data_IF_005208826171
#
_entry.id   IF_005208826171
#
_cell.length_a   1.000
_cell.length_b   1.000
_cell.length_c   1.000
_cell.angle_alpha   90.00
_cell.angle_beta   90.00
_cell.angle_gamma   90.00
#
_symmetry.space_group_name_H-M   'P 1'
#
loop_
_entity.id
_entity.type
_entity.pdbx_description
1 polymer ?
#
# COMPACT_ATOMS: atom_id res chain seq x y z
N UNK A 1 62.08 -6.18 -16.72
CA UNK A 1 63.41 -7.16 -16.34
C UNK A 1 63.12 -7.33 -15.20
N UNK A 2 63.97 -8.64 -14.73
CA UNK A 2 63.83 -9.56 -13.40
C UNK A 2 62.93 -10.52 -13.32
N UNK A 3 63.50 -11.38 -13.87
CA UNK A 3 63.56 -13.03 -13.22
C UNK A 3 63.07 -13.92 -12.07
N UNK A 4 62.14 -15.09 -12.26
CA UNK A 4 61.92 -15.76 -11.95
C UNK A 4 63.19 -16.28 -10.70
N UNK A 5 62.80 -17.03 -9.42
CA UNK A 5 63.43 -17.63 -9.01
C UNK A 5 62.32 -19.09 -8.16
N UNK A 6 62.93 -20.20 -8.20
CA UNK A 6 62.03 -21.57 -7.87
C UNK A 6 63.06 -21.58 -6.65
N UNK A 7 62.06 -22.28 -5.31
CA UNK A 7 62.38 -23.25 -4.68
C UNK A 7 61.13 -23.70 -3.81
N UNK A 8 61.46 -25.05 -3.60
CA UNK A 8 60.25 -26.00 -3.48
C UNK A 8 59.84 -25.75 -1.53
N UNK A 9 58.70 -25.57 -1.08
CA UNK A 9 57.62 -26.31 -0.01
C UNK A 9 58.18 -26.38 1.82
N UNK A 10 56.99 -26.85 2.38
CA UNK A 10 55.86 -26.16 2.55
C UNK A 10 55.72 -25.71 4.02
N UNK A 11 54.82 -25.15 4.03
CA UNK A 11 53.96 -24.35 5.61
C UNK A 11 52.43 -23.38 5.27
N UNK A 12 51.57 -24.32 5.97
CA UNK A 12 50.81 -23.44 6.46
C UNK A 12 51.21 -22.19 7.10
N UNK A 13 49.86 -21.20 6.52
CA UNK A 13 49.72 -19.89 7.89
C UNK A 13 50.83 -18.87 7.33
N UNK A 14 49.71 -17.83 6.70
CA UNK A 14 49.86 -16.59 6.93
C UNK A 14 48.58 -16.13 6.06
N UNK A 15 47.59 -15.47 6.41
CA UNK A 15 46.76 -14.56 6.06
C UNK A 15 47.28 -13.22 6.23
N UNK A 16 47.55 -12.21 5.27
CA UNK A 16 47.71 -11.29 5.65
C UNK A 16 47.29 -10.23 4.59
N UNK A 17 46.26 -9.57 6.14
CA UNK A 17 44.96 -8.42 5.72
C UNK A 17 45.55 -7.56 5.49
N UNK A 18 44.89 -7.11 3.92
CA UNK A 18 45.26 -5.66 3.73
C UNK A 18 44.13 -4.25 4.62
N UNK A 19 44.33 -3.71 5.16
CA UNK A 19 43.83 -2.74 5.75
C UNK A 19 43.35 -1.60 4.42
N UNK A 20 42.43 -0.93 4.30
CA UNK A 20 41.92 -0.04 3.88
C UNK A 20 40.70 0.14 4.52
N UNK A 21 40.97 1.85 5.05
CA UNK A 21 39.67 2.35 6.03
C UNK A 21 38.44 3.17 5.05
N UNK A 22 37.56 2.41 4.97
CA UNK A 22 36.70 3.78 4.72
C UNK A 22 34.78 2.50 5.80
N UNK A 23 34.33 3.18 5.56
CA UNK A 23 32.90 2.99 6.82
C UNK A 23 31.96 2.50 6.08
N UNK A 24 30.74 1.77 6.37
CA UNK A 24 30.82 0.45 6.63
C UNK A 24 29.79 0.31 5.57
N UNK A 25 29.50 -1.03 4.76
CA UNK A 25 28.53 -1.53 4.27
C UNK A 25 29.01 -2.12 2.85
N UNK A 26 28.99 -3.84 2.39
CA UNK A 26 29.33 -4.14 1.55
C UNK A 26 31.02 -4.56 1.41
N UNK A 27 31.31 -5.81 1.79
CA UNK A 27 31.94 -6.81 1.47
C UNK A 27 31.63 -7.56 0.66
N UNK A 28 32.48 -7.72 -0.57
CA UNK A 28 32.36 -8.63 -1.79
C UNK A 28 33.16 -9.99 -1.14
N UNK A 29 32.28 -11.22 -1.32
CA UNK A 29 32.52 -12.49 -0.86
C UNK A 29 32.41 -13.49 -2.15
N UNK A 30 33.22 -13.71 -2.80
CA UNK A 30 33.35 -14.81 -4.26
C UNK A 30 34.00 -15.92 -3.65
N UNK A 31 33.29 -17.24 -3.64
CA UNK A 31 33.55 -18.59 -3.60
C UNK A 31 34.56 -19.09 -4.97
N UNK A 32 35.71 -19.62 -5.11
CA UNK A 32 36.40 -20.04 -5.91
C UNK A 32 36.57 -21.58 -5.85
N UNK A 33 35.47 -22.34 -6.47
CA UNK A 33 36.05 -23.59 -6.49
C UNK A 33 36.93 -24.06 -7.74
N UNK A 34 37.61 -24.89 -7.57
CA UNK A 34 38.78 -25.87 -8.10
C UNK A 34 38.36 -26.99 -9.00
N UNK A 35 37.94 -26.64 -10.45
CA UNK A 35 38.17 -27.61 -11.17
C UNK A 35 39.03 -27.21 -12.19
N UNK A 36 39.91 -28.72 -12.94
CA UNK A 36 41.43 -28.47 -12.82
C UNK A 36 41.38 -27.73 -14.38
N UNK A 37 42.88 -27.12 -14.44
CA UNK A 37 43.46 -26.42 -15.67
C UNK A 37 42.51 -26.07 -16.64
N UNK A 38 42.79 -24.89 -17.04
CA UNK A 38 42.49 -24.01 -18.05
C UNK A 38 40.56 -24.06 -18.17
N UNK A 39 40.15 -23.14 -17.55
CA UNK A 39 39.17 -22.74 -18.01
C UNK A 39 38.01 -22.19 -17.08
N UNK A 40 37.55 -20.81 -16.79
CA UNK A 40 36.84 -20.27 -16.06
C UNK A 40 35.55 -19.93 -16.54
N UNK A 41 34.74 -20.00 -15.54
CA UNK A 41 32.82 -20.04 -16.12
C UNK A 41 31.80 -19.13 -15.09
N UNK A 42 32.20 -17.82 -15.60
CA UNK A 42 31.45 -16.57 -14.61
C UNK A 42 29.65 -16.97 -15.04
N UNK A 43 28.89 -17.28 -14.03
CA UNK A 43 27.47 -17.50 -13.87
C UNK A 43 27.05 -16.84 -13.35
N UNK A 44 25.77 -15.91 -14.30
CA UNK A 44 25.15 -14.58 -13.18
C UNK A 44 24.16 -14.78 -12.69
N UNK A 45 23.61 -15.25 -11.83
CA UNK A 45 22.29 -15.31 -11.07
C UNK A 45 22.25 -13.91 -10.15
N UNK A 46 20.72 -13.14 -10.88
CA UNK A 46 20.52 -12.24 -9.84
C UNK A 46 19.05 -12.86 -9.33
N UNK A 47 19.54 -13.06 -7.95
CA UNK A 47 18.00 -13.42 -7.22
C UNK A 47 18.43 -12.74 -5.61
N UNK A 48 17.14 -12.00 -5.27
CA UNK A 48 17.97 -10.99 -3.80
C UNK A 48 18.19 -12.24 -2.55
N UNK A 49 18.15 -11.26 -1.69
CA UNK A 49 18.56 -12.70 -0.37
C UNK A 49 17.41 -12.44 0.15
N UNK A 50 17.10 -13.53 1.49
CA UNK A 50 16.37 -13.55 2.83
C UNK A 50 17.06 -12.51 4.08
N UNK A 51 16.82 -11.85 5.07
CA UNK A 51 17.44 -11.79 6.35
C UNK A 51 17.68 -12.94 7.47
N UNK A 52 18.47 -12.55 8.04
CA UNK A 52 19.25 -13.49 9.52
C UNK A 52 18.25 -13.05 10.40
N UNK A 53 17.87 -13.85 10.89
CA UNK A 53 18.57 -13.71 12.82
C UNK A 53 17.76 -14.56 13.58
N UNK A 54 17.97 -15.56 14.19
CA UNK A 54 17.47 -16.58 15.11
C UNK A 54 18.72 -16.60 16.56
N UNK A 55 17.77 -16.08 17.41
CA UNK A 55 18.33 -15.70 19.19
C UNK A 55 18.27 -17.73 19.12
N UNK A 56 19.61 -17.95 19.94
CA UNK A 56 19.77 -19.20 20.49
C UNK A 56 18.75 -19.21 21.89
N UNK A 57 17.68 -20.82 21.77
CA UNK A 57 18.12 -21.56 23.07
C UNK A 57 17.79 -22.99 22.97
N UNK A 58 17.91 -24.22 23.92
CA UNK A 58 19.09 -25.13 23.57
C UNK A 58 18.09 -26.09 23.07
N UNK A 59 18.73 -26.66 22.43
CA UNK A 59 18.05 -28.64 22.28
C UNK A 59 17.70 -29.26 23.69
N UNK A 60 16.40 -29.84 23.87
CA UNK A 60 16.44 -30.99 25.10
C UNK A 60 16.80 -32.35 24.20
N UNK A 61 17.70 -33.21 24.27
CA UNK A 61 18.20 -34.54 23.17
C UNK A 61 16.64 -34.97 24.25
N UNK A 62 15.49 -35.57 22.86
CA UNK A 62 14.56 -36.39 22.79
C UNK A 62 15.12 -37.45 22.89
N UNK A 63 15.83 -38.54 23.09
CA UNK A 63 16.24 -39.82 23.47
C UNK A 63 15.00 -40.67 22.81
N UNK A 64 14.93 -41.15 21.29
CA UNK A 64 13.99 -42.57 21.04
C UNK A 64 13.94 -43.50 20.99
N UNK A 65 12.93 -43.50 22.59
CA UNK A 65 12.24 -44.85 22.84
C UNK A 65 11.27 -45.57 21.80
N UNK A 66 12.19 -46.90 21.60
CA UNK A 66 11.37 -47.87 20.21
C UNK A 66 10.29 -48.08 21.72
N UNK A 67 9.00 -47.64 20.99
CA UNK A 67 7.41 -48.18 21.16
C UNK A 67 7.29 -49.18 20.45
N UNK A 68 7.95 -50.52 21.03
CA UNK A 68 6.90 -51.64 20.32
C UNK A 68 5.57 -51.82 20.87
N UNK A 69 4.60 -52.18 20.16
CA UNK A 69 3.43 -52.73 20.78
C UNK A 69 2.46 -51.25 21.26
N UNK A 70 1.55 -51.00 19.91
CA UNK A 70 0.30 -50.38 19.85
C UNK A 70 -0.09 -50.87 18.79
N UNK A 71 -0.62 -52.23 18.93
CA UNK A 71 -2.22 -52.39 17.89
C UNK A 71 -3.33 -51.69 18.27
N UNK A 72 -3.52 -50.78 17.76
CA UNK A 72 -4.47 -50.06 17.19
C UNK A 72 -4.58 -48.80 16.00
N UNK A 73 -5.17 -49.12 15.18
CA UNK A 73 -5.32 -48.25 13.33
C UNK A 73 -6.18 -46.77 13.94
N UNK A 74 -6.87 -47.07 15.15
CA UNK A 74 -7.50 -45.68 14.89
C UNK A 74 -7.24 -44.43 15.74
N UNK A 75 -5.81 -44.27 16.31
CA UNK A 75 -5.41 -43.41 16.81
C UNK A 75 -4.17 -42.39 15.65
N UNK A 76 -3.66 -43.18 14.92
CA UNK A 76 -2.60 -42.47 13.92
C UNK A 76 -3.37 -41.06 12.68
N UNK A 77 -4.60 -41.42 13.14
CA UNK A 77 -5.25 -40.42 11.91
C UNK A 77 -5.77 -38.79 12.41
N UNK A 78 -5.44 -38.91 14.12
CA UNK A 78 -6.03 -37.65 14.32
C UNK A 78 -4.48 -36.84 14.41
N UNK A 79 -3.26 -37.06 14.54
CA UNK A 79 -2.00 -36.31 14.43
C UNK A 79 -1.57 -35.87 13.15
N UNK A 80 -1.50 -36.23 11.84
CA UNK A 80 -1.75 -35.83 10.88
C UNK A 80 -2.47 -34.92 10.19
N UNK A 81 -3.72 -34.69 11.02
CA UNK A 81 -4.86 -33.97 10.17
C UNK A 81 -4.73 -32.38 11.30
N UNK A 82 -3.95 -32.46 12.12
CA UNK A 82 -3.99 -30.86 13.12
C UNK A 82 -2.20 -30.30 11.91
N UNK A 83 -1.48 -30.94 11.43
CA UNK A 83 -0.53 -30.58 10.43
C UNK A 83 -1.05 -30.19 8.92
N UNK A 84 -1.64 -30.96 8.36
CA UNK A 84 -2.49 -30.34 7.24
C UNK A 84 -2.88 -28.99 7.05
N UNK A 85 -3.82 -28.92 8.10
CA UNK A 85 -4.31 -27.73 8.47
C UNK A 85 -3.23 -26.12 8.44
N UNK A 86 -2.57 -26.57 9.06
CA UNK A 86 -1.71 -25.01 8.68
C UNK A 86 -1.00 -24.63 7.66
N UNK A 87 -1.31 -24.96 6.78
CA UNK A 87 -0.57 -24.32 5.70
C UNK A 87 -1.43 -23.44 4.50
N UNK A 88 -2.89 -23.20 4.91
CA UNK A 88 -3.58 -22.54 3.93
C UNK A 88 -4.34 -21.04 4.61
N UNK A 89 -3.78 -20.69 5.83
CA UNK A 89 -4.29 -19.27 5.95
C UNK A 89 -2.85 -18.16 5.09
N UNK A 90 -3.87 -18.33 3.89
CA UNK A 90 -2.83 -16.63 3.21
C UNK A 90 -3.81 -16.07 3.75
N UNK A 91 -2.94 -15.12 4.85
CA UNK A 91 -3.36 -13.72 5.31
C UNK A 91 -3.65 -13.39 3.93
N UNK A 92 -4.56 -13.17 4.25
CA UNK A 92 -5.20 -11.82 2.64
C UNK A 92 -4.89 -10.80 3.19
N UNK A 93 -3.83 -9.87 3.28
CA UNK A 93 -3.77 -8.21 3.38
C UNK A 93 -4.55 -7.71 2.71
N UNK A 94 -5.64 -6.94 3.07
CA UNK A 94 -6.50 -6.51 2.69
C UNK A 94 -6.17 -5.02 1.88
N UNK A 95 -5.80 -5.37 0.57
CA UNK A 95 -5.22 -4.32 -0.47
C UNK A 95 -5.94 -4.78 -1.72
N UNK A 96 -6.19 -3.21 -2.35
CA UNK A 96 -7.36 -2.72 -3.72
C UNK A 96 -6.28 -4.04 -4.70
N UNK A 97 -7.32 -4.65 -5.12
CA UNK A 97 -7.27 -5.52 -6.48
C UNK A 97 -6.33 -4.63 -7.61
N UNK A 98 -5.09 -5.22 -7.63
CA UNK A 98 -4.17 -4.73 -8.77
C UNK A 98 -4.50 -5.15 -10.34
N UNK A 99 -5.65 -6.15 -10.41
CA UNK A 99 -5.57 -6.38 -12.14
C UNK A 99 -7.08 -6.16 -12.27
N UNK A 100 -7.44 -5.62 -13.71
CA UNK A 100 -7.76 -5.19 -14.03
C UNK A 100 -9.49 -5.34 -14.92
N UNK A 101 -9.07 -6.86 -15.29
CA UNK A 101 -10.18 -7.53 -16.22
C UNK A 101 -11.25 -7.65 -15.04
N UNK A 102 -11.11 -8.20 -13.83
CA UNK A 102 -12.40 -8.90 -13.38
C UNK A 102 -13.45 -7.70 -12.69
N UNK A 103 -13.43 -6.59 -12.98
CA UNK A 103 -14.48 -5.58 -12.50
C UNK A 103 -14.80 -3.96 -13.16
N UNK A 104 -15.54 -3.41 -13.58
CA UNK A 104 -15.62 -2.17 -14.09
C UNK A 104 -16.55 -1.42 -13.23
N UNK A 105 -17.06 0.21 -13.88
CA UNK A 105 -16.99 0.82 -13.42
C UNK A 105 -18.52 1.15 -13.63
N UNK A 106 -19.07 0.69 -15.16
CA UNK A 106 -20.55 1.12 -15.94
C UNK A 106 -21.32 0.21 -15.41
N UNK A 107 -22.40 1.35 -14.88
CA UNK A 107 -23.87 1.18 -14.35
C UNK A 107 -24.77 0.07 -14.94
N UNK A 108 -25.08 -1.31 -14.57
CA UNK A 108 -25.74 -1.54 -14.85
C UNK A 108 -24.88 -3.32 -15.97
N UNK A 109 -23.99 -2.98 -16.07
CA UNK A 109 -22.74 -4.12 -16.57
C UNK A 109 -22.37 -4.94 -15.26
N UNK A 110 -22.39 -6.56 -15.77
CA UNK A 110 -22.12 -7.74 -15.21
C UNK A 110 -21.10 -7.42 -14.30
N UNK A 111 -20.25 -6.83 -14.39
CA UNK A 111 -18.44 -6.54 -13.88
C UNK A 111 -18.81 -5.09 -13.11
N UNK A 112 -19.52 -4.12 -13.25
CA UNK A 112 -20.12 -3.11 -12.39
C UNK A 112 -20.64 -2.60 -11.11
N UNK A 113 -20.31 -2.17 -10.38
CA UNK A 113 -20.02 -1.78 -9.04
C UNK A 113 -21.40 -2.39 -8.24
N UNK A 114 -22.75 -2.48 -9.16
CA UNK A 114 -23.56 -3.34 -8.54
C UNK A 114 -23.73 -4.79 -8.39
N UNK A 115 -22.64 -5.45 -9.13
CA UNK A 115 -22.67 -6.87 -9.05
C UNK A 115 -21.10 -7.11 -8.72
N UNK A 116 -20.16 -6.43 -7.86
CA UNK A 116 -18.46 -6.71 -7.52
C UNK A 116 -18.68 -7.43 -6.32
N UNK A 117 -19.73 -7.90 -5.72
CA UNK A 117 -19.93 -8.86 -4.57
C UNK A 117 -20.32 -9.89 -5.11
N UNK A 118 -20.53 -9.99 -6.64
CA UNK A 118 -21.50 -11.23 -6.87
C UNK A 118 -20.24 -12.25 -8.08
N UNK A 119 -18.75 -11.18 -8.01
CA UNK A 119 -18.12 -11.52 -9.31
C UNK A 119 -17.15 -12.82 -8.67
N UNK A 120 -17.22 -12.43 -7.33
CA UNK A 120 -15.92 -13.36 -6.55
C UNK A 120 -16.07 -13.71 -5.24
N UNK A 121 -15.98 -14.46 -4.63
CA UNK A 121 -16.26 -15.40 -3.05
C UNK A 121 -15.53 -14.16 -2.63
N UNK A 122 -14.29 -13.51 -2.34
CA UNK A 122 -13.59 -12.98 -1.77
C UNK A 122 -13.96 -10.84 -1.50
N UNK A 123 -14.88 -11.02 -2.42
CA UNK A 123 -15.57 -9.63 -3.21
C UNK A 123 -16.56 -9.56 -2.03
N UNK A 124 -17.42 -10.10 -1.54
CA UNK A 124 -18.99 -10.37 -1.30
C UNK A 124 -19.25 -9.06 -0.14
N UNK A 125 -17.97 -8.60 0.82
CA UNK A 125 -17.65 -7.66 1.29
C UNK A 125 -18.59 -6.38 0.12
N UNK A 126 -18.64 -6.08 -0.71
CA UNK A 126 -18.90 -5.28 -1.70
C UNK A 126 -20.59 -5.20 -1.50
N UNK A 127 -21.07 -6.35 -1.55
CA UNK A 127 -22.89 -6.33 -1.82
C UNK A 127 -23.14 -6.60 -0.19
N UNK A 128 -22.95 -7.43 0.64
CA UNK A 128 -23.10 -7.53 1.84
C UNK A 128 -22.53 -6.68 3.15
N UNK A 129 -21.24 -5.52 3.35
CA UNK A 129 -20.83 -4.85 3.62
C UNK A 129 -22.09 -3.64 4.68
N UNK A 130 -22.13 -3.72 5.56
CA UNK A 130 -22.60 -2.68 6.14
C UNK A 130 -21.93 -1.11 6.52
N UNK A 131 -20.48 -0.95 6.46
CA UNK A 131 -19.82 -0.18 6.58
C UNK A 131 -19.11 0.58 5.27
N UNK A 132 -19.99 -0.08 4.03
CA UNK A 132 -19.30 0.51 2.46
C UNK A 132 -18.83 2.02 2.45
N UNK A 133 -17.48 2.12 1.67
CA UNK A 133 -17.39 3.34 1.41
C UNK A 133 -17.59 3.48 -0.04
N UNK A 134 -17.76 4.94 -1.14
CA UNK A 134 -17.71 5.85 -0.35
C UNK A 134 -19.63 6.29 0.37
N UNK A 135 -19.45 7.29 0.79
CA UNK A 135 -20.64 7.84 1.27
C UNK A 135 -20.95 9.70 1.23
N UNK A 136 -21.92 10.14 1.14
CA UNK A 136 -22.39 11.20 1.52
C UNK A 136 -21.76 11.41 2.99
N UNK A 137 -21.23 12.92 2.77
CA UNK A 137 -20.97 13.93 4.09
C UNK A 137 -21.82 14.76 4.68
N UNK A 138 -23.13 14.65 4.96
CA UNK A 138 -23.96 15.52 5.22
C UNK A 138 -23.69 16.16 6.32
N UNK A 139 -24.06 17.92 6.24
CA UNK A 139 -23.87 18.51 7.60
C UNK A 139 -25.06 18.02 8.43
N UNK A 140 -26.42 17.21 8.38
CA UNK A 140 -27.28 17.29 8.76
C UNK A 140 -26.59 16.34 9.83
N UNK A 141 -25.83 15.14 9.40
CA UNK A 141 -25.42 14.31 10.80
C UNK A 141 -24.46 13.81 10.62
N UNK A 142 -23.81 14.88 10.99
CA UNK A 142 -22.07 15.09 11.67
C UNK A 142 -22.57 15.67 13.04
N UNK A 143 -21.27 14.95 14.51
CA UNK A 143 -21.31 14.86 15.06
C UNK A 143 -19.91 16.22 14.92
N UNK A 144 -19.97 17.24 15.66
CA UNK A 144 -19.12 18.66 15.42
C UNK A 144 -17.87 18.01 16.58
N UNK A 145 -17.02 17.69 15.84
CA UNK A 145 -15.94 17.63 17.45
C UNK A 145 -14.71 18.75 17.52
N UNK A 146 -15.14 19.58 18.78
CA UNK A 146 -14.49 20.89 18.95
C UNK A 146 -13.24 20.61 18.97
N UNK A 147 -12.17 20.42 18.16
CA UNK A 147 -10.82 20.05 18.26
C UNK A 147 -9.69 20.85 17.67
N UNK A 148 -8.83 21.61 18.59
CA UNK A 148 -7.85 22.26 18.19
C UNK A 148 -7.06 22.08 16.50
N UNK A 149 -6.59 21.08 17.16
CA UNK A 149 -5.09 20.13 16.58
C UNK A 149 -5.82 19.78 14.89
N UNK A 150 -4.86 20.28 13.89
CA UNK A 150 -4.70 19.33 12.80
C UNK A 150 -4.36 18.38 12.28
N UNK A 151 -4.91 17.62 12.04
CA UNK A 151 -4.49 15.89 10.94
C UNK A 151 -2.98 16.16 11.46
N UNK A 152 -2.40 15.91 12.04
CA UNK A 152 -0.97 15.19 12.61
C UNK A 152 -0.49 14.56 11.42
N UNK A 153 0.98 14.85 10.65
CA UNK A 153 1.51 14.58 9.06
C UNK A 153 2.56 15.30 9.64
N UNK A 154 3.16 13.80 9.35
CA UNK A 154 4.96 13.58 9.80
C UNK A 154 5.61 12.93 8.10
N UNK A 155 5.31 13.67 7.17
CA UNK A 155 5.88 13.24 5.92
C UNK A 155 6.89 13.31 5.07
N UNK A 156 7.37 12.81 4.48
CA UNK A 156 9.29 13.06 4.34
C UNK A 156 9.19 12.41 2.93
N UNK A 157 10.28 13.22 2.09
CA UNK A 157 10.96 13.26 1.13
C UNK A 157 10.97 11.44 0.92
N UNK A 158 10.51 10.54 -0.57
CA UNK A 158 10.45 9.49 -0.42
C UNK A 158 10.57 8.95 -2.29
N UNK A 159 11.18 8.10 -3.03
CA UNK A 159 11.28 7.43 -3.90
C UNK A 159 9.97 7.12 -4.43
N UNK A 160 8.70 7.30 -5.21
CA UNK A 160 7.68 7.26 -6.17
C UNK A 160 8.17 6.48 -7.23
N UNK A 161 7.21 5.64 -7.68
CA UNK A 161 6.70 5.45 -8.79
C UNK A 161 5.71 5.20 -8.96
N UNK A 162 5.24 6.28 -10.71
CA UNK A 162 3.63 6.49 -10.56
C UNK A 162 3.23 5.03 -11.65
N UNK A 163 2.20 4.23 -11.64
CA UNK A 163 1.37 3.57 -12.17
C UNK A 163 0.40 3.40 -13.01
N UNK A 164 0.01 3.07 -14.01
CA UNK A 164 -1.20 2.71 -14.62
C UNK A 164 -1.68 1.94 -14.30
N UNK A 165 -2.64 1.68 -13.19
CA UNK A 165 -3.53 0.43 -12.91
C UNK A 165 -4.54 0.32 -13.40
N UNK A 166 -4.80 1.13 -14.76
CA UNK A 166 -5.77 0.67 -15.56
C UNK A 166 -7.56 1.09 -15.07
N UNK A 167 -7.61 0.93 -13.91
CA UNK A 167 -8.85 1.14 -13.17
C UNK A 167 -8.38 2.55 -12.46
N UNK A 168 -6.82 2.71 -12.43
CA UNK A 168 -6.80 4.29 -11.78
C UNK A 168 -5.51 4.65 -12.03
N UNK A 169 -4.73 5.94 -11.88
CA UNK A 169 -3.61 6.22 -12.02
C UNK A 169 -3.32 6.16 -10.45
N UNK A 170 -2.43 5.73 -9.94
CA UNK A 170 -1.82 5.73 -8.29
C UNK A 170 0.16 5.65 -8.68
N UNK A 171 0.49 6.54 -7.25
CA UNK A 171 1.29 6.91 -7.29
C UNK A 171 1.95 5.98 -5.70
N UNK A 172 3.44 5.10 -6.14
CA UNK A 172 3.32 4.29 -4.78
C UNK A 172 4.71 4.92 -4.14
N UNK A 173 4.77 5.11 -3.08
CA UNK A 173 5.47 5.46 -2.02
C UNK A 173 6.81 4.33 -1.85
N UNK A 174 8.18 4.23 -2.46
CA UNK A 174 9.03 2.72 -2.56
C UNK A 174 9.33 2.59 -0.73
N UNK A 175 9.02 3.34 0.14
CA UNK A 175 10.12 3.39 0.88
C UNK A 175 9.31 4.27 2.36
N UNK A 176 9.84 4.83 3.30
CA UNK A 176 9.62 5.59 4.36
C UNK A 176 9.18 6.87 3.85
N UNK A 177 7.51 7.19 3.53
CA UNK A 177 7.29 8.47 3.21
C UNK A 177 6.88 9.56 4.27
N UNK A 178 7.10 8.87 4.96
CA UNK A 178 6.33 9.29 6.87
C UNK A 178 4.84 9.35 6.83
N UNK A 179 4.12 9.75 8.03
CA UNK A 179 3.19 8.91 8.65
C UNK A 179 1.81 10.32 9.02
N UNK A 180 0.49 9.95 9.10
CA UNK A 180 -0.13 10.39 9.77
C UNK A 180 -0.73 9.54 11.24
N UNK A 181 -0.93 10.45 11.92
CA UNK A 181 -1.19 9.92 13.40
C UNK A 181 -2.33 10.14 13.92
N UNK A 182 -3.28 9.00 13.77
CA UNK A 182 -4.32 8.85 14.27
C UNK A 182 -4.42 7.97 16.23
N UNK A 183 -4.88 8.92 16.93
CA UNK A 183 -5.26 8.53 18.43
C UNK A 183 -4.13 7.84 18.87
N UNK A 184 -2.66 8.31 18.61
CA UNK A 184 -1.47 8.29 18.84
C UNK A 184 -1.03 6.74 18.01
N UNK A 185 -1.43 6.34 17.07
CA UNK A 185 -1.21 5.49 16.19
C UNK A 185 -0.69 5.69 15.07
N UNK A 186 0.88 5.58 14.73
CA UNK A 186 1.14 5.90 12.87
C UNK A 186 0.90 5.07 11.98
N UNK A 187 0.47 5.64 11.24
CA UNK A 187 -0.18 5.03 9.74
C UNK A 187 0.46 5.37 8.48
N UNK A 188 1.37 4.74 8.35
CA UNK A 188 2.42 5.22 7.03
C UNK A 188 1.84 5.25 5.70
N UNK A 189 2.52 6.45 5.32
CA UNK A 189 1.87 6.38 3.40
C UNK A 189 2.24 5.77 2.78
N UNK A 190 1.56 5.22 2.16
CA UNK A 190 1.80 3.69 1.36
C UNK A 190 1.61 4.25 -0.24
N UNK A 191 0.81 4.83 -1.09
CA UNK A 191 0.33 5.32 -1.84
C UNK A 191 -1.31 6.22 -2.04
N UNK A 192 -0.88 6.79 -3.39
CA UNK A 192 -2.20 7.56 -3.86
C UNK A 192 -2.40 7.71 -4.81
N UNK A 193 -4.08 7.93 -5.11
CA UNK A 193 -5.14 7.51 -6.41
C UNK A 193 -5.45 8.38 -6.42
N UNK A 194 -6.31 8.36 -7.49
CA UNK A 194 -7.01 9.83 -7.96
C UNK A 194 -8.52 9.38 -8.72
N UNK A 195 -9.33 9.45 -8.14
CA UNK A 195 -11.10 9.46 -9.03
C UNK A 195 -11.69 10.21 -9.61
N UNK A 196 -12.64 10.16 -10.78
CA UNK A 196 -13.04 11.31 -11.56
C UNK A 196 -13.98 10.80 -11.80
N UNK A 197 -15.17 11.61 -11.85
CA UNK A 197 -15.81 12.40 -10.62
C UNK A 197 -15.19 12.04 -9.41
N UNK A 198 -15.34 12.79 -8.44
CA UNK A 198 -15.49 12.33 -6.76
C UNK A 198 -16.15 10.94 -6.45
N UNK A 199 -16.25 10.20 -5.59
CA UNK A 199 -16.35 9.32 -4.93
C UNK A 199 -17.39 9.77 -3.94
N UNK A 200 -17.07 10.15 -2.73
CA UNK A 200 -17.30 10.95 -1.80
C UNK A 200 -18.31 12.35 -2.41
N UNK A 201 -19.02 12.30 -1.33
CA UNK A 201 -20.40 13.67 -2.03
C UNK A 201 -19.95 14.61 -0.44
N UNK A 202 -20.51 15.69 -0.49
CA UNK A 202 -20.81 16.72 0.27
C UNK A 202 -22.18 17.34 0.03
N UNK A 203 -23.35 16.95 1.16
CA UNK A 203 -24.47 17.30 0.93
C UNK A 203 -25.20 17.19 -0.64
N UNK A 204 -24.85 15.64 -1.30
CA UNK A 204 -25.37 15.53 -2.56
C UNK A 204 -24.66 16.15 -3.85
N UNK A 205 -23.94 16.54 -3.22
CA UNK A 205 -22.74 17.00 -4.52
C UNK A 205 -21.68 16.31 -4.68
N UNK A 206 -21.17 15.50 -5.66
CA UNK A 206 -19.93 15.35 -6.03
C UNK A 206 -19.31 16.67 -6.81
N UNK A 207 -17.65 16.31 -6.19
CA UNK A 207 -16.23 17.15 -7.05
C UNK A 207 -16.15 17.00 -8.32
N UNK A 208 -15.35 17.43 -9.26
CA UNK A 208 -14.79 16.94 -10.50
C UNK A 208 -13.59 15.98 -10.42
N UNK A 209 -12.78 15.45 -8.76
CA UNK A 209 -11.49 14.96 -8.84
C UNK A 209 -11.78 14.45 -7.25
N UNK A 210 -11.28 13.20 -6.76
CA UNK A 210 -10.91 13.01 -5.62
C UNK A 210 -9.69 12.44 -5.19
N UNK A 211 -8.63 12.92 -4.77
CA UNK A 211 -7.16 12.14 -4.57
C UNK A 211 -7.45 11.33 -3.13
N UNK A 212 -7.09 10.07 -2.83
CA UNK A 212 -6.70 9.16 -2.07
C UNK A 212 -5.60 8.72 -1.72
N UNK A 213 -5.33 9.08 -0.47
CA UNK A 213 -3.86 8.85 -0.10
C UNK A 213 -4.10 7.72 1.39
N UNK A 214 -3.68 6.46 0.61
CA UNK A 214 -3.15 5.39 1.56
C UNK A 214 -2.58 5.27 2.67
N UNK A 215 -2.72 4.74 3.85
CA UNK A 215 -2.12 4.67 5.06
C UNK A 215 -1.92 3.57 5.32
N UNK A 216 -1.12 2.39 6.07
CA UNK A 216 -1.10 1.40 6.41
C UNK A 216 -0.20 1.62 8.07
N UNK A 217 -1.05 0.60 9.22
CA UNK A 217 -0.34 0.85 10.52
C UNK A 217 0.39 -0.43 10.64
N UNK A 218 1.64 -0.26 10.99
CA UNK A 218 2.92 -1.67 10.95
C UNK A 218 3.14 -1.95 12.02
N UNK A 219 1.89 -1.43 13.66
CA UNK A 219 1.83 -2.54 14.48
C UNK A 219 0.95 -3.46 14.40
N UNK A 220 1.53 -4.46 14.79
CA UNK A 220 0.38 -6.07 14.37
C UNK A 220 -0.29 -5.85 15.71
N UNK A 221 -0.64 -5.38 16.28
CA UNK A 221 -1.97 -5.04 17.49
C UNK A 221 -2.55 -4.65 17.41
N UNK A 222 -2.78 -3.37 16.21
CA UNK A 222 -3.85 -2.71 15.76
C UNK A 222 -4.68 -3.19 14.77
N UNK A 223 -6.18 -3.18 15.18
CA UNK A 223 -7.52 -3.63 14.66
C UNK A 223 -7.25 -3.14 13.32
N UNK A 224 -7.08 -2.32 12.91
CA UNK A 224 -7.73 -1.09 11.64
C UNK A 224 -6.53 -0.48 10.70
N UNK A 225 -6.33 -1.27 10.18
CA UNK A 225 -4.88 -1.42 9.57
C UNK A 225 -4.89 -0.25 8.57
N UNK A 226 -5.95 0.03 8.32
CA UNK A 226 -5.70 0.96 6.91
C UNK A 226 -7.01 2.59 7.47
N UNK A 227 -5.57 3.78 6.93
CA UNK A 227 -6.62 5.01 6.83
C UNK A 227 -6.16 5.46 5.76
N UNK A 228 -7.56 6.10 5.44
CA UNK A 228 -7.28 7.03 3.64
C UNK A 228 -7.48 8.46 4.24
N UNK A 229 -6.78 9.10 3.78
CA UNK A 229 -6.96 10.47 3.38
C UNK A 229 -7.39 10.85 2.59
N UNK A 230 -8.71 11.72 2.12
CA UNK A 230 -9.41 12.37 0.49
C UNK A 230 -9.48 13.19 0.52
N UNK A 231 -9.07 14.37 -0.47
CA UNK A 231 -8.94 15.73 -0.58
C UNK A 231 -9.60 15.85 -1.94
N UNK A 232 -11.08 16.30 -1.83
CA UNK A 232 -11.76 17.19 -2.74
C UNK A 232 -11.00 18.20 -3.81
N UNK A 233 -11.32 18.14 -5.03
CA UNK A 233 -11.04 18.96 -6.18
C UNK A 233 -12.10 19.38 -7.10
N UNK A 234 -12.59 20.91 -7.46
CA UNK A 234 -13.35 21.09 -8.38
C UNK A 234 -12.16 21.97 -9.56
N UNK A 235 -12.82 21.55 -10.65
CA UNK A 235 -12.13 22.61 -11.71
C UNK A 235 -11.70 23.89 -11.55
N UNK A 236 -11.24 24.61 -11.74
CA UNK A 236 -9.91 25.54 -11.54
C UNK A 236 -8.76 25.48 -11.65
N UNK A 237 -7.89 26.42 -11.28
CA UNK A 237 -6.39 26.56 -11.44
C UNK A 237 -5.55 25.11 -11.42
N UNK A 238 -4.82 25.02 -12.16
CA UNK A 238 -3.90 23.70 -11.93
C UNK A 238 -3.39 23.27 -10.22
N UNK A 239 -3.55 22.34 -10.13
CA UNK A 239 -2.78 21.65 -9.08
C UNK A 239 -1.38 21.33 -9.31
N UNK A 240 -0.54 22.06 -8.16
CA UNK A 240 0.75 22.09 -8.24
C UNK A 240 1.58 20.40 -8.36
N UNK A 241 1.15 19.99 -7.98
CA UNK A 241 1.69 18.47 -7.64
C UNK A 241 1.17 17.52 -8.82
N UNK A 242 0.53 17.36 -8.94
CA UNK A 242 -0.28 16.69 -10.25
C UNK A 242 0.64 17.23 -11.62
N UNK A 243 0.88 18.27 -11.54
CA UNK A 243 1.62 18.91 -12.70
C UNK A 243 2.84 18.21 -12.72
N UNK A 244 3.74 17.65 -11.61
CA UNK A 244 4.90 16.61 -12.03
C UNK A 244 4.75 15.48 -12.46
N UNK A 245 3.60 14.59 -12.08
CA UNK A 245 3.10 13.59 -12.72
C UNK A 245 2.78 13.58 -14.43
N UNK A 246 1.95 14.25 -14.84
CA UNK A 246 1.52 14.46 -16.17
C UNK A 246 2.29 14.32 -17.38
N UNK A 247 3.41 14.47 -17.20
CA UNK A 247 4.45 14.18 -18.17
C UNK A 247 4.63 12.49 -18.65
N UNK A 248 4.41 11.70 -17.08
CA UNK A 248 4.90 10.64 -16.98
C UNK A 248 3.07 9.80 -17.31
N UNK A 249 2.16 10.95 -16.91
CA UNK A 249 0.64 9.81 -16.98
C UNK A 249 0.64 10.13 -18.41
N UNK A 250 0.88 11.04 -19.28
CA UNK A 250 0.19 10.97 -20.59
C UNK A 250 0.99 10.07 -21.59
N UNK A 251 2.53 9.69 -20.58
CA UNK A 251 3.15 8.48 -21.66
C UNK A 251 2.84 7.11 -21.67
N UNK A 252 1.69 7.57 -20.40
CA UNK A 252 1.50 5.50 -20.26
C UNK A 252 -0.49 5.53 -20.82
N UNK A 253 -1.07 6.64 -21.42
CA UNK A 253 -1.75 6.08 -22.17
C UNK A 253 -2.45 4.95 -22.74
N UNK A 254 -3.65 4.75 -22.07
CA UNK A 254 -3.80 3.06 -22.97
C UNK A 254 -2.51 1.95 -22.91
N UNK A 255 -1.53 2.25 -22.13
CA UNK A 255 -0.63 1.24 -21.81
C UNK A 255 -0.65 1.13 -20.02
N UNK A 256 -0.33 -0.23 -19.68
CA UNK A 256 -0.56 -0.75 -18.52
C UNK A 256 1.42 -0.71 -18.36
N UNK A 257 1.44 0.50 -17.40
CA UNK A 257 3.21 0.91 -17.62
C UNK A 257 3.11 1.29 -15.88
N UNK A 258 4.48 1.33 -15.95
CA UNK A 258 5.17 2.40 -14.51
C UNK A 258 6.67 3.47 -14.67
N UNK A 259 6.59 4.76 -13.75
CA UNK A 259 7.74 4.96 -14.01
C UNK A 259 8.28 5.70 -13.06
N UNK A 260 9.07 5.46 -12.48
CA UNK A 260 10.00 5.35 -11.54
C UNK A 260 10.12 7.42 -11.36
N UNK A 261 9.40 7.95 -10.33
CA UNK A 261 9.69 9.49 -10.64
C UNK A 261 10.78 10.45 -9.46
N UNK A 262 11.30 9.40 -8.98
CA UNK A 262 12.48 9.85 -7.99
C UNK A 262 12.27 10.47 -6.99
N UNK A 263 12.56 11.13 -6.10
CA UNK A 263 12.10 11.97 -5.24
C UNK A 263 10.83 12.19 -5.30
N UNK A 264 9.89 11.88 -4.65
CA UNK A 264 8.88 12.87 -4.51
C UNK A 264 8.38 13.56 -3.00
N UNK A 265 7.89 14.27 -2.53
CA UNK A 265 7.76 15.16 -1.06
C UNK A 265 6.22 15.07 -1.31
N UNK A 266 5.57 14.44 -0.40
CA UNK A 266 4.27 14.13 0.24
C UNK A 266 3.64 15.39 0.64
N UNK A 267 4.53 16.29 1.51
CA UNK A 267 4.10 17.40 1.72
C UNK A 267 3.55 18.56 0.78
N UNK A 268 3.99 18.25 -0.41
CA UNK A 268 3.61 19.09 -1.57
C UNK A 268 2.31 18.90 -1.63
N UNK A 269 1.33 17.85 -0.97
CA UNK A 269 0.26 17.89 -1.29
C UNK A 269 -0.39 18.68 -0.37
N UNK A 270 -0.74 19.96 -0.77
CA UNK A 270 -1.90 20.94 -0.11
C UNK A 270 -2.78 20.51 0.42
N UNK A 271 -3.21 19.67 1.95
CA UNK A 271 -4.43 19.44 2.40
C UNK A 271 -5.37 20.86 2.17
N UNK A 272 -4.70 21.54 2.84
CA UNK A 272 -5.41 22.71 3.20
C UNK A 272 -6.80 22.89 4.46
N UNK A 273 -7.04 24.23 4.96
CA UNK A 273 -7.78 24.58 5.72
C UNK A 273 -7.64 23.10 6.93
N UNK A 274 -8.45 23.74 8.26
CA UNK A 274 -8.34 22.77 9.45
C UNK A 274 -9.53 21.73 9.87
N UNK A 275 -10.19 21.88 8.58
CA UNK A 275 -11.76 20.77 8.92
C UNK A 275 -11.64 19.83 8.09
N UNK A 276 -12.11 18.49 8.88
CA UNK A 276 -12.17 16.98 7.99
C UNK A 276 -13.11 16.22 8.91
N UNK A 277 -13.95 15.87 7.94
CA UNK A 277 -14.73 14.36 8.04
C UNK A 277 -14.10 13.20 8.18
N UNK A 278 -14.40 12.56 9.73
CA UNK A 278 -13.61 11.42 9.95
C UNK A 278 -15.18 10.36 10.00
N UNK A 279 -14.72 9.15 9.46
CA UNK A 279 -15.99 7.94 9.62
C UNK A 279 -15.21 6.61 9.37
N UNK A 280 -15.67 5.58 9.95
CA UNK A 280 -15.28 4.03 9.55
C UNK A 280 -15.76 3.51 8.73
N UNK A 281 -15.08 3.09 7.68
CA UNK A 281 -15.75 2.84 6.00
C UNK A 281 -15.26 1.44 5.77
N UNK A 282 -14.96 1.70 4.43
CA UNK A 282 -13.83 0.47 3.86
C UNK A 282 -13.19 0.79 2.36
N UNK A 283 -12.59 -0.08 1.52
CA UNK A 283 -11.91 0.07 0.60
C UNK A 283 -13.27 0.36 -0.87
N UNK A 284 -12.98 1.07 -1.70
CA UNK A 284 -14.14 1.76 -2.45
C UNK A 284 -13.85 0.89 -3.98
N UNK A 285 -12.80 -0.06 -3.67
CA UNK A 285 -12.88 -0.88 -4.77
C UNK A 285 -12.74 -2.13 -4.19
N UNK A 286 -13.17 -3.25 -4.80
CA UNK A 286 -12.70 -4.94 -4.56
C UNK A 286 -11.51 -4.91 -3.84
N UNK A 287 -11.20 -6.04 -2.97
CA UNK A 287 -12.28 -6.50 -2.28
C UNK A 287 -13.34 -6.12 -0.96
N UNK A 288 -13.26 -4.46 -1.54
CA UNK A 288 -14.50 -3.36 -0.54
C UNK A 288 -14.13 -4.22 0.94
N UNK A 289 -12.77 -4.44 1.69
CA UNK A 289 -12.91 -4.46 2.51
C UNK A 289 -13.25 -3.55 3.80
N UNK A 290 -13.88 -3.69 4.82
CA UNK A 290 -14.07 -2.52 5.47
C UNK A 290 -13.33 -2.57 6.82
N UNK A 291 -13.63 -1.42 7.52
CA UNK A 291 -12.33 -1.51 9.00
C UNK A 291 -11.51 -0.24 8.68
N UNK A 292 -11.65 0.64 7.33
CA UNK A 292 -10.72 1.64 7.00
C UNK A 292 -11.32 3.13 7.45
N UNK A 293 -9.97 3.71 7.85
CA UNK A 293 -10.02 5.05 9.19
C UNK A 293 -10.39 5.88 7.69
N UNK A 294 -11.75 6.16 7.47
CA UNK A 294 -11.50 7.72 6.77
C UNK A 294 -11.45 9.05 7.13
N UNK A 295 -10.84 9.71 6.39
CA UNK A 295 -10.47 11.28 6.49
C UNK A 295 -10.51 12.18 5.39
N UNK A 296 -11.89 12.60 5.26
CA UNK A 296 -12.13 13.61 4.24
C UNK A 296 -11.67 14.99 4.38
N UNK A 297 -10.98 15.60 4.28
CA UNK A 297 -10.70 16.96 4.34
C UNK A 297 -11.57 17.69 3.90
N UNK A 298 -12.22 18.87 4.17
CA UNK A 298 -13.22 19.93 3.90
C UNK A 298 -12.94 20.77 2.69
N UNK A 299 -11.89 21.09 2.92
CA UNK A 299 -11.30 22.08 2.05
C UNK A 299 -11.47 21.48 0.83
N UNK A 300 -12.34 22.56 -0.10
CA UNK A 300 -11.94 22.24 -1.46
C UNK A 300 -11.24 22.56 -2.13
N UNK A 301 -10.28 21.77 -3.06
CA UNK A 301 -8.70 22.75 -4.28
C UNK A 301 -9.04 22.68 -5.40
N UNK A 302 -8.59 23.31 -5.92
CA UNK A 302 -8.49 23.34 -7.32
C UNK A 302 -7.55 22.36 -8.22
N UNK A 303 -8.06 22.06 -9.25
CA UNK A 303 -7.70 20.83 -10.25
C UNK A 303 -7.71 21.75 -11.78
N UNK A 304 -7.06 21.33 -13.22
CA UNK A 304 -7.72 22.10 -14.19
C UNK A 304 -7.96 20.76 -15.16
N UNK A 305 -9.31 21.79 -16.23
CA UNK A 305 -9.84 20.45 -16.83
C UNK A 305 -9.10 19.52 -17.30
N UNK A 306 -7.79 20.16 -18.39
CA UNK A 306 -6.73 18.92 -18.85
C UNK A 306 -6.19 18.13 -18.00
N UNK A 307 -6.02 18.52 -16.38
CA UNK A 307 -5.00 17.73 -15.43
C UNK A 307 -6.61 16.22 -15.56
N UNK A 308 -7.76 16.74 -15.10
CA UNK A 308 -8.80 15.63 -15.06
C UNK A 308 -8.59 14.93 -16.36
N UNK A 309 -8.80 15.48 -17.69
CA UNK A 309 -8.60 14.91 -18.75
C UNK A 309 -7.64 13.57 -19.13
N UNK A 310 -6.61 14.10 -18.43
CA UNK A 310 -5.07 13.37 -18.50
C UNK A 310 -5.42 12.06 -18.03
N UNK A 311 -5.86 12.47 -16.35
CA UNK A 311 -6.24 11.28 -15.59
C UNK A 311 -7.08 10.07 -16.24
N UNK A 312 -8.38 10.55 -17.03
CA UNK A 312 -9.53 9.96 -17.63
C UNK A 312 -8.90 8.90 -18.88
N UNK A 313 -8.31 9.63 -19.78
CA UNK A 313 -7.66 8.98 -21.24
C UNK A 313 -6.11 8.08 -20.33
N UNK A 314 -5.69 8.07 -19.16
CA UNK A 314 -4.40 7.70 -19.35
C UNK A 314 -5.07 5.71 -18.68
N UNK A 315 -6.23 5.81 -18.55
CA UNK A 315 -7.14 4.87 -17.80
C UNK A 315 -7.84 4.04 -18.96
N UNK A 316 -7.93 2.52 -18.57
CA UNK A 316 -9.09 1.88 -19.62
C UNK A 316 -10.56 2.20 -19.69
N UNK A 317 -11.17 2.63 -21.24
CA UNK A 317 -12.59 3.52 -21.10
C UNK A 317 -13.41 3.24 -20.49
N UNK A 318 -13.40 1.86 -19.68
CA UNK A 318 -14.82 1.73 -18.85
C UNK A 318 -14.35 1.95 -17.12
N UNK A 319 -13.08 3.00 -17.34
CA UNK A 319 -12.71 3.75 -16.26
C UNK A 319 -12.41 5.03 -16.05
N UNK A 320 -12.68 5.65 -17.08
CA UNK A 320 -13.01 7.13 -17.65
C UNK A 320 -13.70 7.96 -16.77
N UNK A 321 -14.58 7.41 -15.79
CA UNK A 321 -15.60 7.49 -15.01
C UNK A 321 -15.04 6.48 -13.63
N UNK A 322 -14.16 6.53 -13.23
CA UNK A 322 -14.09 5.13 -12.06
C UNK A 322 -14.20 5.74 -10.26
N UNK A 323 -15.12 6.13 -10.12
CA UNK A 323 -16.32 6.45 -9.21
C UNK A 323 -17.32 6.16 -8.48
N UNK A 324 -16.97 4.79 -7.65
CA UNK A 324 -17.58 3.89 -6.93
C UNK A 324 -19.45 5.03 -6.98
N UNK A 325 -20.47 4.44 -7.20
CA UNK A 325 -21.15 4.70 -6.38
C UNK A 325 -21.71 5.41 -4.97
N UNK A 326 -22.67 6.29 -4.12
CA UNK A 326 -22.16 6.97 -2.83
C UNK A 326 -23.19 4.86 -2.53
N UNK A 327 -22.61 4.79 -1.25
CA UNK A 327 -23.19 3.62 -0.11
C UNK A 327 -23.87 4.18 1.18
N UNK A 328 -25.03 3.67 1.59
CA UNK A 328 -25.79 3.53 2.37
C UNK A 328 -25.02 3.84 3.39
N UNK A 329 -25.18 5.10 4.23
CA UNK A 329 -24.84 5.83 5.12
C UNK A 329 -24.86 4.48 7.04
N UNK A 330 -25.79 3.98 6.96
CA UNK A 330 -26.62 3.02 7.97
C UNK A 330 -26.40 3.47 9.11
N UNK A 331 -26.18 2.64 10.08
CA UNK A 331 -26.20 3.56 11.71
C UNK A 331 -24.74 3.92 12.11
N UNK A 332 -24.01 4.56 11.08
CA UNK A 332 -22.55 5.00 11.38
C UNK A 332 -22.84 6.63 11.66
N UNK A 333 -21.75 7.18 12.53
CA UNK A 333 -21.63 8.49 12.57
C UNK A 333 -20.28 8.90 11.74
N UNK A 334 -20.79 9.83 11.57
CA UNK A 334 -19.59 11.26 10.82
C UNK A 334 -19.38 12.39 12.26
N UNK A 335 -18.13 11.96 11.85
CA UNK A 335 -17.56 13.06 13.14
C UNK A 335 -16.96 13.92 12.20
N UNK A 336 -17.27 15.62 12.44
CA UNK A 336 -16.80 16.92 11.70
C UNK A 336 -15.59 17.39 12.95
N UNK A 337 -14.28 17.67 12.65
CA UNK A 337 -13.14 17.50 12.68
C UNK A 337 -13.11 19.22 12.78
N UNK A 338 -12.81 19.96 14.00
CA UNK A 338 -11.86 21.06 13.37
C UNK A 338 -12.31 22.35 14.59
N UNK A 339 -11.79 23.59 14.04
CA UNK A 339 -11.93 24.94 15.01
C UNK A 339 -13.46 25.45 15.77
N UNK A 340 -13.58 25.64 17.31
CA UNK A 340 -14.85 25.77 17.21
C UNK A 340 -15.49 27.28 16.59
N UNK A 341 -16.79 27.33 16.19
CA UNK A 341 -17.21 28.79 15.15
C UNK A 341 -16.91 30.03 16.42
N UNK A 342 -17.19 29.61 17.33
CA UNK A 342 -16.55 30.79 18.61
C UNK A 342 -15.32 31.50 18.63
N UNK A 343 -14.35 30.62 18.27
CA UNK A 343 -12.95 31.23 18.12
C UNK A 343 -12.18 32.35 17.20
N UNK A 344 -13.37 32.23 15.88
CA UNK A 344 -13.16 33.51 15.26
C UNK A 344 -13.41 34.65 15.08
N UNK A 345 -14.02 35.07 16.52
CA UNK A 345 -13.94 36.60 16.76
C UNK A 345 -13.10 36.87 18.18
N UNK A 346 -11.90 37.02 17.73
CA UNK A 346 -11.19 38.15 18.79
C UNK A 346 -10.31 38.64 17.29
#
# INVERSE_FOLDING_TARGET
MFTLGNNLNPKLEDFTFLSISTCPSYSLFGYIYPITRDHYFIEKYSSFPPPISYLETPFWLLRTHTIKDMKNPSKLIFVASFVFFAILIKSTTAQEVEDEREFDYLQGSEKGPGHWGDLKKDWEACKNGSMQSPIDLSSKRVEVIPKLLDLKRNYKPCNATVKNRGHDISLKWEGDAGSIQINGTDYFLDQGHWHSPSEHSINGRRYDLELHMVHLARDPNVTNKIAVVGLFYKIGHHDDFLSKLMRNILSMTDKKDERNMGVIDPREIKMGGKKYYRYMGSLTVPPCTEGVIWTINKKIRTVSREQVKSLRVAVHDYAEKNARPVQQLNNREIQLYGPNPTSTRN
#
